data_IF_900485298261
#
_entry.id   IF_900485298261
#
_cell.length_a   1.000
_cell.length_b   1.000
_cell.length_c   1.000
_cell.angle_alpha   90.00
_cell.angle_beta   90.00
_cell.angle_gamma   90.00
#
_symmetry.space_group_name_H-M   'P 1'
#
loop_
_entity.id
_entity.type
_entity.pdbx_description
1 polymer ?
#
# COMPACT_ATOMS: atom_id res chain seq x y z
N UNK A 1 18.50 42.58 27.96
CA UNK A 1 17.26 43.00 27.93
C UNK A 1 17.12 44.13 26.80
N UNK A 2 18.39 45.05 26.24
CA UNK A 2 18.44 46.00 25.42
C UNK A 2 18.79 45.86 24.13
N UNK A 3 19.05 44.70 23.55
CA UNK A 3 19.22 44.13 22.03
C UNK A 3 17.89 44.50 21.20
N UNK A 4 16.89 43.43 21.92
CA UNK A 4 15.59 43.00 21.73
C UNK A 4 14.82 44.92 20.81
N UNK A 5 15.06 46.02 22.00
CA UNK A 5 14.45 46.71 21.64
C UNK A 5 14.47 47.16 20.43
N UNK A 6 16.06 47.54 20.16
CA UNK A 6 16.58 48.09 19.11
C UNK A 6 16.14 47.39 17.46
N UNK A 7 16.48 46.27 17.60
CA UNK A 7 16.03 44.95 16.41
C UNK A 7 14.42 45.40 16.16
N UNK A 8 13.63 46.02 17.10
CA UNK A 8 12.06 46.35 16.81
C UNK A 8 12.16 47.29 16.31
N UNK A 9 12.66 48.46 16.74
CA UNK A 9 12.82 49.79 16.33
C UNK A 9 13.43 49.58 14.61
N UNK A 10 14.44 49.23 14.82
CA UNK A 10 15.37 48.91 13.44
C UNK A 10 14.04 47.96 12.11
N UNK A 11 13.45 47.37 12.01
CA UNK A 11 12.51 46.81 11.69
C UNK A 11 11.29 47.46 11.36
N UNK A 12 10.95 48.31 12.38
CA UNK A 12 9.68 49.04 11.91
C UNK A 12 10.08 50.01 11.01
N UNK A 13 11.45 50.74 10.97
CA UNK A 13 12.03 51.90 10.06
C UNK A 13 12.05 51.12 9.24
N UNK A 14 12.51 50.11 8.80
CA UNK A 14 12.89 48.91 7.51
C UNK A 14 11.34 49.35 7.04
N UNK A 15 10.46 48.82 7.38
CA UNK A 15 8.74 48.45 7.06
C UNK A 15 8.07 49.80 6.69
N UNK A 16 8.35 50.68 7.13
CA UNK A 16 8.08 52.30 6.50
C UNK A 16 8.48 52.64 5.59
N UNK A 17 10.21 52.89 5.39
CA UNK A 17 10.40 52.57 4.62
C UNK A 17 10.24 52.16 2.96
N UNK A 18 10.13 50.51 3.45
CA UNK A 18 9.79 49.92 2.42
C UNK A 18 7.85 50.30 2.11
N UNK A 19 7.57 50.21 2.79
CA UNK A 19 5.84 51.20 2.64
C UNK A 19 6.12 52.36 1.70
N UNK A 20 7.02 52.72 1.83
CA UNK A 20 6.94 54.45 1.38
C UNK A 20 7.29 54.28 -0.17
N UNK A 21 8.44 53.58 -0.34
CA UNK A 21 8.63 53.11 -1.44
C UNK A 21 8.26 52.36 -2.40
N UNK A 22 7.23 51.25 -1.65
CA UNK A 22 6.44 50.80 -2.52
C UNK A 22 5.42 51.76 -2.79
N UNK A 23 4.75 52.70 -2.30
CA UNK A 23 3.59 53.86 -2.16
C UNK A 23 3.94 54.66 -3.44
N UNK A 24 5.04 54.85 -3.67
CA UNK A 24 5.96 55.82 -4.02
C UNK A 24 6.56 55.87 -5.81
N UNK A 25 7.36 54.20 -6.02
CA UNK A 25 7.67 53.98 -6.81
C UNK A 25 7.11 53.11 -7.76
N UNK A 26 6.09 52.26 -7.13
CA UNK A 26 5.97 50.84 -7.61
C UNK A 26 4.35 51.40 -7.77
N UNK A 27 3.49 52.09 -7.25
CA UNK A 27 2.19 52.97 -7.67
C UNK A 27 2.02 53.63 -8.49
N UNK A 28 3.23 54.02 -9.25
CA UNK A 28 2.83 55.08 -10.36
C UNK A 28 1.80 54.44 -11.54
N UNK A 29 1.40 54.72 -12.85
CA UNK A 29 0.74 54.35 -13.82
C UNK A 29 1.32 53.21 -14.35
N UNK A 30 2.94 54.13 -15.31
CA UNK A 30 3.70 53.37 -15.61
C UNK A 30 4.10 51.80 -15.50
N UNK A 31 4.06 51.47 -13.91
CA UNK A 31 4.84 50.49 -13.31
C UNK A 31 3.31 49.42 -12.67
N UNK A 32 2.33 49.91 -12.97
CA UNK A 32 0.96 48.95 -12.06
C UNK A 32 1.08 47.51 -12.99
N UNK A 33 1.60 47.24 -13.66
CA UNK A 33 1.92 46.00 -14.57
C UNK A 33 2.51 44.69 -13.72
N UNK A 34 3.51 45.60 -12.95
CA UNK A 34 4.54 44.60 -11.89
C UNK A 34 3.43 44.20 -10.76
N UNK A 35 2.44 44.70 -10.32
CA UNK A 35 1.78 44.75 -9.23
C UNK A 35 1.06 43.63 -9.60
N UNK A 36 -0.25 44.45 -10.93
CA UNK A 36 -1.11 43.27 -11.53
C UNK A 36 -0.97 41.85 -11.89
N UNK A 37 0.09 41.42 -12.34
CA UNK A 37 0.72 40.51 -13.23
C UNK A 37 0.67 39.35 -11.46
N UNK A 38 1.34 39.64 -11.06
CA UNK A 38 1.65 38.80 -9.75
C UNK A 38 0.18 38.62 -8.62
N UNK A 39 -0.33 39.28 -8.41
CA UNK A 39 -1.78 39.47 -8.13
C UNK A 39 -3.08 38.39 -9.17
N UNK A 40 -2.81 38.93 -10.28
CA UNK A 40 -3.63 38.20 -11.16
C UNK A 40 -3.31 36.66 -11.10
N UNK A 41 -2.20 36.58 -11.30
CA UNK A 41 -1.48 34.76 -11.39
C UNK A 41 -1.68 34.22 -9.14
N UNK A 42 -1.79 34.86 -8.72
CA UNK A 42 -1.99 34.54 -7.31
C UNK A 42 -3.48 34.15 -7.36
N UNK A 43 -4.67 35.11 -8.06
CA UNK A 43 -5.64 34.88 -8.03
C UNK A 43 -5.98 33.64 -8.97
N UNK A 44 -5.33 33.62 -10.00
CA UNK A 44 -5.56 32.13 -10.96
C UNK A 44 -5.04 30.83 -9.72
N UNK A 45 -4.22 31.02 -8.75
CA UNK A 45 -3.62 29.62 -8.75
C UNK A 45 -4.47 29.54 -7.01
N UNK A 46 -4.92 30.62 -6.81
CA UNK A 46 -6.13 29.88 -5.59
C UNK A 46 -7.15 29.65 -6.15
N UNK A 47 -7.93 30.01 -7.73
CA UNK A 47 -8.92 29.45 -8.38
C UNK A 47 -8.81 27.75 -8.46
N UNK A 48 -7.43 27.57 -9.24
CA UNK A 48 -7.29 26.62 -9.80
C UNK A 48 -6.82 25.39 -8.48
N UNK A 49 -6.68 25.91 -7.29
CA UNK A 49 -6.15 25.04 -6.30
C UNK A 49 -7.75 24.36 -5.69
N UNK A 50 -8.38 25.11 -5.92
CA UNK A 50 -9.79 24.80 -5.15
C UNK A 50 -10.83 24.34 -6.06
N UNK A 51 -10.94 24.33 -7.06
CA UNK A 51 -11.13 23.66 -8.12
C UNK A 51 -10.56 21.76 -8.46
N UNK A 52 -9.37 21.88 -8.14
CA UNK A 52 -8.86 20.65 -7.77
C UNK A 52 -8.51 19.88 -6.83
N UNK A 53 -8.86 20.39 -5.82
CA UNK A 53 -8.94 19.65 -4.87
C UNK A 53 -10.52 19.01 -4.78
N UNK A 54 -11.62 19.45 -5.12
CA UNK A 54 -13.03 19.19 -5.16
C UNK A 54 -12.79 17.68 -5.88
N UNK A 55 -12.08 17.80 -7.22
CA UNK A 55 -11.94 16.58 -8.43
C UNK A 55 -11.21 15.50 -7.71
N UNK A 56 -10.24 16.03 -6.85
CA UNK A 56 -9.32 14.92 -6.49
C UNK A 56 -9.75 14.14 -5.21
N UNK A 57 -10.77 15.06 -4.74
CA UNK A 57 -11.11 13.99 -3.13
C UNK A 57 -12.23 13.33 -4.32
N UNK A 58 -13.42 13.35 -4.89
CA UNK A 58 -13.99 12.81 -5.75
C UNK A 58 -12.86 11.62 -6.31
N UNK A 59 -12.12 11.45 -7.05
CA UNK A 59 -11.29 10.47 -7.73
C UNK A 59 -10.49 9.65 -6.87
N UNK A 60 -10.74 10.00 -5.17
CA UNK A 60 -9.60 9.74 -4.37
C UNK A 60 -11.40 8.42 -3.55
N UNK A 61 -12.45 8.99 -3.58
CA UNK A 61 -13.26 8.13 -3.27
C UNK A 61 -14.00 7.00 -4.70
N UNK A 62 -13.86 7.44 -5.69
CA UNK A 62 -14.01 5.98 -6.84
C UNK A 62 -13.12 5.49 -6.90
N UNK A 63 -11.76 6.28 -6.86
CA UNK A 63 -10.56 5.07 -7.14
C UNK A 63 -10.68 3.85 -5.27
N UNK A 64 -10.90 4.50 -4.18
CA UNK A 64 -11.27 3.32 -2.66
C UNK A 64 -12.33 2.50 -3.34
N UNK A 65 -13.88 2.74 -3.93
CA UNK A 65 -14.68 1.71 -4.63
C UNK A 65 -14.01 0.87 -5.21
N UNK A 66 -13.60 1.69 -6.32
CA UNK A 66 -12.81 0.65 -7.36
C UNK A 66 -12.17 -1.17 -6.88
N UNK A 67 -11.03 -0.39 -5.93
CA UNK A 67 -10.46 -1.48 -5.14
C UNK A 67 -11.33 -2.04 -4.52
N UNK A 68 -12.74 -1.67 -3.26
CA UNK A 68 -13.06 -2.29 -2.65
C UNK A 68 -14.16 -3.42 -3.90
N UNK A 69 -14.60 -2.71 -4.89
CA UNK A 69 -15.41 -3.85 -6.07
C UNK A 69 -14.12 -5.26 -6.49
N UNK A 70 -13.64 -4.78 -6.48
CA UNK A 70 -12.43 -5.87 -7.15
C UNK A 70 -12.11 -6.30 -6.39
N UNK A 71 -11.93 -6.20 -5.27
CA UNK A 71 -11.83 -6.96 -3.92
C UNK A 71 -12.78 -7.82 -4.04
N UNK A 72 -14.05 -7.41 -3.61
CA UNK A 72 -15.37 -8.46 -3.55
C UNK A 72 -15.59 -9.49 -4.55
N UNK A 73 -15.23 -8.53 -5.70
CA UNK A 73 -15.38 -9.74 -7.22
C UNK A 73 -14.49 -10.88 -7.00
N UNK A 74 -13.64 -10.71 -6.52
CA UNK A 74 -12.54 -11.89 -6.05
C UNK A 74 -13.07 -12.88 -5.31
N UNK A 75 -13.28 -12.13 -4.28
CA UNK A 75 -14.02 -12.52 -2.94
C UNK A 75 -15.21 -13.61 -3.46
N UNK A 76 -16.04 -13.50 -4.53
CA UNK A 76 -17.08 -13.50 -5.03
C UNK A 76 -16.65 -14.79 -5.80
N UNK A 77 -15.80 -14.77 -6.57
CA UNK A 77 -15.42 -15.56 -7.91
C UNK A 77 -14.62 -16.54 -6.96
N UNK A 78 -13.84 -16.82 -5.82
CA UNK A 78 -13.49 -17.89 -5.01
C UNK A 78 -14.46 -18.71 -4.17
N UNK A 79 -15.79 -17.56 -4.00
CA UNK A 79 -16.84 -18.65 -3.15
C UNK A 79 -17.85 -19.08 -4.49
N UNK A 80 -17.49 -19.10 -5.48
CA UNK A 80 -17.76 -19.56 -6.45
C UNK A 80 -17.10 -20.90 -6.76
N UNK A 81 -15.81 -20.60 -6.84
CA UNK A 81 -14.83 -22.14 -7.38
C UNK A 81 -14.94 -23.16 -6.05
N UNK A 82 -15.09 -22.28 -4.64
CA UNK A 82 -15.27 -23.58 -3.37
C UNK A 82 -16.80 -23.93 -3.60
N UNK A 83 -17.59 -23.01 -3.71
CA UNK A 83 -19.15 -23.93 -4.18
C UNK A 83 -19.10 -25.15 -5.25
N UNK A 84 -18.39 -25.21 -6.41
CA UNK A 84 -17.98 -25.67 -7.85
C UNK A 84 -17.54 -26.94 -6.97
N UNK A 85 -16.49 -26.79 -6.75
CA UNK A 85 -15.53 -27.51 -5.90
C UNK A 85 -15.90 -28.59 -4.81
N UNK A 86 -17.31 -27.98 -3.95
CA UNK A 86 -17.79 -28.95 -3.33
C UNK A 86 -18.83 -29.90 -4.10
N UNK A 87 -19.09 -29.46 -4.89
CA UNK A 87 -20.40 -29.49 -5.68
C UNK A 87 -19.51 -30.79 -6.98
N UNK A 88 -18.17 -30.92 -6.94
CA UNK A 88 -17.62 -32.35 -7.81
C UNK A 88 -17.79 -33.40 -6.92
N UNK A 89 -17.96 -34.42 -7.80
CA UNK A 89 -18.35 -35.92 -7.11
C UNK A 89 -17.29 -36.36 -6.65
N UNK A 90 -16.04 -36.19 -6.81
CA UNK A 90 -14.73 -36.49 -6.71
C UNK A 90 -14.48 -35.81 -5.06
N UNK A 91 -15.31 -34.80 -4.58
CA UNK A 91 -14.65 -34.05 -2.87
C UNK A 91 -16.43 -34.71 -2.72
N UNK A 92 -17.54 -34.81 -2.96
CA UNK A 92 -18.63 -35.98 -2.67
C UNK A 92 -18.34 -37.02 -1.93
N UNK A 93 -17.83 -37.91 -2.85
CA UNK A 93 -17.46 -38.97 -2.64
C UNK A 93 -15.98 -39.44 -1.68
N UNK A 94 -15.05 -38.31 -1.32
CA UNK A 94 -13.97 -38.14 -0.61
C UNK A 94 -14.74 -37.72 1.05
N UNK A 95 -15.64 -37.11 0.30
CA UNK A 95 -16.54 -36.64 2.13
C UNK A 95 -17.35 -37.75 2.56
N UNK A 96 -17.88 -38.33 1.57
CA UNK A 96 -18.62 -39.51 2.05
C UNK A 96 -18.12 -41.00 2.90
N UNK A 97 -16.65 -41.22 1.81
CA UNK A 97 -15.81 -41.80 2.95
C UNK A 97 -14.94 -41.45 4.02
N UNK A 98 -14.99 -40.21 4.38
CA UNK A 98 -14.50 -39.39 5.44
C UNK A 98 -15.27 -39.54 6.32
N UNK A 99 -16.78 -38.93 6.38
CA UNK A 99 -17.73 -38.62 7.48
C UNK A 99 -18.59 -39.82 7.64
N UNK A 100 -18.82 -40.69 6.15
CA UNK A 100 -20.07 -41.50 6.90
C UNK A 100 -19.27 -43.52 6.56
N UNK A 101 -17.93 -43.24 6.93
CA UNK A 101 -17.26 -44.51 5.96
C UNK A 101 -18.03 -45.46 5.35
N UNK A 102 -18.25 -44.24 3.92
CA UNK A 102 -18.77 -45.51 2.56
C UNK A 102 -17.64 -45.98 2.19
N UNK A 103 -18.21 -47.07 1.39
CA UNK A 103 -16.85 -47.03 0.26
C UNK A 103 -17.86 -47.94 -1.04
N UNK A 104 -16.69 -48.77 -1.92
CA UNK A 104 -17.21 -48.71 -2.96
C UNK A 104 -17.96 -50.47 -2.89
N UNK A 105 -18.77 -50.87 -3.93
CA UNK A 105 -18.98 -52.25 -3.62
C UNK A 105 -17.57 -53.05 -4.15
N UNK A 106 -16.87 -54.10 -3.95
CA UNK A 106 -15.93 -54.96 -3.21
C UNK A 106 -14.65 -54.20 -2.81
N UNK A 107 -14.58 -52.73 -2.34
CA UNK A 107 -13.65 -52.49 -1.52
C UNK A 107 -13.59 -52.77 0.06
N UNK A 108 -12.78 -52.81 0.55
CA UNK A 108 -12.72 -53.28 1.86
C UNK A 108 -11.91 -51.79 2.97
N UNK A 109 -12.49 -51.55 3.43
CA UNK A 109 -12.35 -50.01 4.86
C UNK A 109 -11.31 -50.61 5.58
N UNK A 110 -10.05 -50.75 5.79
CA UNK A 110 -9.28 -50.93 6.73
C UNK A 110 -9.30 -49.79 8.19
N UNK A 111 -9.50 -50.13 9.14
CA UNK A 111 -9.67 -49.01 10.47
C UNK A 111 -8.00 -49.10 11.26
N UNK A 112 -6.63 -47.58 10.66
CA UNK A 112 -5.84 -47.23 11.77
C UNK A 112 -6.06 -47.11 12.65
N UNK A 113 -5.21 -47.99 13.56
CA UNK A 113 -5.09 -47.09 15.05
C UNK A 113 -4.30 -46.10 14.62
N UNK A 114 -4.55 -44.76 15.69
CA UNK A 114 -4.05 -43.51 15.60
C UNK A 114 -2.58 -43.78 14.92
N UNK A 115 -1.97 -43.13 14.26
CA UNK A 115 -0.75 -42.95 13.79
C UNK A 115 0.05 -42.42 14.96
N UNK A 116 0.66 -43.40 15.17
CA UNK A 116 2.27 -43.07 16.76
C UNK A 116 3.11 -41.79 15.97
N UNK A 117 3.88 -41.51 17.08
CA UNK A 117 4.85 -40.24 17.32
C UNK A 117 5.95 -40.90 16.39
N UNK A 118 6.32 -42.51 16.51
CA UNK A 118 7.22 -42.15 15.85
C UNK A 118 7.08 -43.11 14.50
N UNK A 119 6.30 -43.52 13.84
CA UNK A 119 5.75 -43.63 12.16
C UNK A 119 5.16 -42.51 11.85
N UNK A 120 4.99 -41.18 12.40
CA UNK A 120 4.97 -40.19 11.54
C UNK A 120 6.82 -39.04 11.72
N UNK A 121 7.38 -39.40 12.56
CA UNK A 121 8.91 -39.37 12.30
C UNK A 121 9.96 -40.33 10.91
N UNK A 122 9.33 -41.68 10.49
CA UNK A 122 9.72 -42.57 9.35
C UNK A 122 9.79 -41.71 8.65
N UNK A 123 8.90 -40.93 8.12
CA UNK A 123 9.24 -39.99 6.67
C UNK A 123 9.69 -38.39 7.32
N UNK A 124 10.17 -37.85 8.54
CA UNK A 124 11.02 -36.81 8.58
C UNK A 124 12.00 -37.15 8.02
N UNK A 125 12.10 -37.50 6.23
CA UNK A 125 13.63 -36.62 6.12
C UNK A 125 14.01 -35.68 6.70
N UNK A 126 15.14 -35.65 7.55
CA UNK A 126 15.65 -34.22 8.24
C UNK A 126 15.65 -33.48 7.20
N UNK A 127 14.60 -31.96 7.27
CA UNK A 127 14.48 -31.14 6.56
C UNK A 127 15.72 -30.79 6.26
N UNK A 128 16.40 -30.57 5.17
CA UNK A 128 17.61 -29.40 4.79
C UNK A 128 17.44 -28.59 5.27
N UNK A 129 16.49 -27.97 6.07
CA UNK A 129 16.59 -27.25 6.65
C UNK A 129 17.88 -27.04 7.78
N UNK A 130 17.85 -28.04 8.45
CA UNK A 130 19.40 -28.16 9.41
C UNK A 130 20.43 -27.81 8.44
N UNK A 131 20.44 -28.02 6.79
CA UNK A 131 21.74 -27.75 5.99
C UNK A 131 21.94 -26.37 5.31
N UNK A 132 20.45 -25.99 5.57
CA UNK A 132 20.21 -24.78 4.81
C UNK A 132 20.73 -23.68 5.70
N UNK A 133 20.19 -23.94 7.11
CA UNK A 133 20.59 -23.00 8.24
C UNK A 133 22.22 -22.71 8.61
N UNK A 134 23.10 -23.82 8.20
CA UNK A 134 24.95 -23.81 7.46
C UNK A 134 24.86 -23.05 6.93
N UNK A 135 23.80 -22.46 5.66
CA UNK A 135 24.48 -21.47 4.19
C UNK A 135 23.91 -20.51 4.40
N UNK A 136 22.64 -19.81 5.27
CA UNK A 136 21.98 -18.67 5.45
C UNK A 136 23.55 -17.69 4.75
N UNK A 137 24.15 -17.11 3.88
CA UNK A 137 24.50 -16.13 3.08
C UNK A 137 23.26 -14.92 3.13
N UNK A 138 24.06 -13.85 3.58
CA UNK A 138 22.98 -12.71 3.65
C UNK A 138 22.27 -12.36 2.34
N UNK A 139 20.87 -11.97 2.25
CA UNK A 139 20.59 -11.43 1.13
C UNK A 139 21.16 -10.74 -0.13
N UNK A 140 22.13 -9.72 0.47
CA UNK A 140 23.23 -9.14 -0.47
C UNK A 140 24.34 -10.02 -0.42
N UNK A 141 24.78 -11.20 0.06
CA UNK A 141 25.80 -11.83 -0.51
C UNK A 141 24.98 -12.76 -1.40
N UNK A 142 23.72 -13.46 -1.43
CA UNK A 142 23.37 -14.00 -2.36
C UNK A 142 23.54 -12.80 -3.32
N UNK A 143 22.87 -12.04 -3.69
CA UNK A 143 23.54 -11.32 -4.84
C UNK A 143 24.04 -10.87 -5.59
N UNK A 144 25.00 -10.19 -4.17
CA UNK A 144 26.56 -10.33 -4.89
C UNK A 144 27.03 -11.81 -5.75
N UNK A 145 26.85 -12.73 -5.32
CA UNK A 145 27.30 -14.02 -5.78
C UNK A 145 26.88 -14.09 -6.74
N UNK A 146 25.50 -14.20 -6.77
CA UNK A 146 24.67 -14.02 -8.31
C UNK A 146 25.59 -13.26 -9.26
N UNK A 147 25.25 -11.95 -9.53
CA UNK A 147 25.79 -10.88 -10.12
C UNK A 147 27.68 -10.89 -10.73
N UNK A 148 28.34 -10.99 -9.57
CA UNK A 148 29.57 -11.29 -10.04
C UNK A 148 30.47 -12.64 -9.52
N UNK A 149 29.70 -14.00 -9.51
CA UNK A 149 30.52 -15.13 -9.00
C UNK A 149 31.76 -14.98 -8.06
N UNK A 150 31.40 -14.76 -7.38
CA UNK A 150 31.87 -14.66 -6.14
C UNK A 150 32.01 -15.46 -4.99
#
# INVERSE_FOLDING_TARGET
MVDQRSRKERLEVKARRLKAKFRQEILTPEKFILVLAPLFLGLCLLGSISNLSRNWSLQQEVNSKEAELAYLKLETDNYELENQYYASEEYQELAARRLQNKQFPGETLVYLPKNTESARRKHQKTTSAEQAIRNEKTNFDQWMSFLFHL
#
